data_IF_619827590538
#
_entry.id   IF_619827590538
#
_cell.length_a   1.000
_cell.length_b   1.000
_cell.length_c   1.000
_cell.angle_alpha   90.00
_cell.angle_beta   90.00
_cell.angle_gamma   90.00
#
_symmetry.space_group_name_H-M   'P 1'
#
loop_
_entity.id
_entity.type
_entity.pdbx_description
1 polymer ?
#
# COMPACT_ATOMS: atom_id res chain seq x y z
N UNK A 1 14.20 -4.49 9.45
CA UNK A 1 15.31 -3.57 9.70
C UNK A 1 15.94 -3.36 8.15
N UNK A 2 16.19 -2.39 8.27
CA UNK A 2 17.06 -1.33 7.05
C UNK A 2 18.54 -2.12 7.39
N UNK A 3 19.35 -2.58 6.45
CA UNK A 3 20.74 -2.67 6.10
C UNK A 3 21.31 -1.25 7.42
N UNK A 4 20.84 -0.30 7.08
CA UNK A 4 21.45 0.66 7.66
C UNK A 4 20.80 1.42 8.89
N UNK A 5 19.86 0.57 9.24
CA UNK A 5 18.87 1.21 10.75
C UNK A 5 17.82 1.39 10.66
N UNK A 6 17.62 2.46 11.28
CA UNK A 6 16.36 3.65 11.20
C UNK A 6 16.95 4.59 10.26
N UNK A 7 16.36 4.65 9.15
CA UNK A 7 16.77 5.88 7.94
C UNK A 7 15.72 7.02 8.37
N UNK A 8 16.27 8.56 9.02
CA UNK A 8 15.38 9.29 8.79
C UNK A 8 14.47 9.98 7.67
N UNK A 9 13.47 10.14 7.75
CA UNK A 9 13.10 10.24 6.46
C UNK A 9 13.31 11.95 6.70
N UNK A 10 13.10 12.70 5.27
CA UNK A 10 13.98 14.21 4.80
C UNK A 10 12.23 14.63 5.63
N UNK A 11 12.62 15.82 5.89
CA UNK A 11 11.31 16.92 6.73
C UNK A 11 10.45 16.92 5.62
N UNK A 12 9.43 16.04 5.75
CA UNK A 12 7.80 16.04 4.82
C UNK A 12 7.19 16.96 5.59
N UNK A 13 6.29 17.60 5.08
CA UNK A 13 4.83 18.16 5.29
C UNK A 13 4.10 17.19 5.82
N UNK A 14 3.50 17.19 6.89
CA UNK A 14 3.06 16.06 7.69
C UNK A 14 1.39 15.76 7.44
N UNK A 15 1.41 16.59 6.19
CA UNK A 15 -0.14 16.23 5.46
C UNK A 15 -0.70 15.18 4.36
N UNK A 16 -1.46 14.37 4.60
CA UNK A 16 -1.86 13.60 3.29
C UNK A 16 -1.79 13.80 2.45
N UNK A 17 -1.38 13.18 1.28
CA UNK A 17 -1.86 13.42 -0.39
C UNK A 17 -2.71 13.29 -0.36
N UNK A 18 -4.03 14.20 -1.62
CA UNK A 18 -5.15 13.84 -1.36
C UNK A 18 -5.42 12.61 -2.14
N UNK A 19 -6.63 12.06 -2.09
CA UNK A 19 -6.84 10.53 -2.39
C UNK A 19 -7.35 10.96 -3.83
N UNK A 20 -6.91 9.35 -4.42
CA UNK A 20 -7.17 9.32 -5.78
C UNK A 20 -8.30 8.11 -5.90
N UNK A 21 -8.96 8.26 -7.27
CA UNK A 21 -9.70 7.22 -7.72
C UNK A 21 -8.57 6.63 -8.88
N UNK A 22 -9.01 5.18 -9.44
CA UNK A 22 -7.97 4.53 -10.12
C UNK A 22 -9.49 3.15 -10.42
N UNK A 23 -9.14 2.79 -12.26
CA UNK A 23 -9.96 1.93 -12.82
C UNK A 23 -8.94 0.98 -13.20
N UNK A 24 -9.39 -0.34 -14.22
CA UNK A 24 -9.17 -0.94 -15.01
C UNK A 24 -9.97 -1.37 -16.11
N UNK A 25 -9.43 -1.34 -17.47
CA UNK A 25 -10.38 -1.77 -18.44
C UNK A 25 -10.96 -3.05 -18.03
N UNK A 26 -12.32 -3.27 -17.22
CA UNK A 26 -12.90 -4.80 -17.06
C UNK A 26 -13.90 -4.99 -18.49
N UNK A 27 -14.15 -6.35 -19.00
CA UNK A 27 -15.45 -6.28 -19.59
C UNK A 27 -16.65 -5.60 -19.28
N UNK A 28 -17.39 -4.79 -20.04
CA UNK A 28 -18.59 -3.92 -19.90
C UNK A 28 -19.58 -4.06 -18.35
N UNK A 29 -19.11 -5.71 -18.05
CA UNK A 29 -20.08 -5.45 -17.09
C UNK A 29 -19.69 -5.53 -15.51
N UNK A 30 -18.28 -5.57 -15.42
CA UNK A 30 -17.51 -5.16 -13.86
C UNK A 30 -16.41 -4.18 -13.90
N UNK A 31 -16.56 -3.24 -14.08
CA UNK A 31 -15.05 -2.41 -13.52
C UNK A 31 -14.72 -2.05 -12.45
N UNK A 32 -14.24 -2.45 -11.96
CA UNK A 32 -12.94 -3.23 -10.72
C UNK A 32 -12.65 -1.54 -10.56
N UNK A 33 -12.44 -1.22 -10.01
CA UNK A 33 -11.99 0.54 -9.38
C UNK A 33 -11.57 0.08 -7.83
N UNK A 34 -10.37 1.07 -7.49
CA UNK A 34 -10.37 1.28 -5.88
C UNK A 34 -10.01 2.75 -5.72
N UNK A 35 -10.71 3.62 -4.71
CA UNK A 35 -9.83 4.55 -3.90
C UNK A 35 -8.63 4.18 -3.01
N UNK A 36 -7.53 4.49 -3.55
CA UNK A 36 -6.13 4.95 -2.78
C UNK A 36 -6.29 6.37 -1.72
N UNK A 37 -6.06 5.69 -0.51
CA UNK A 37 -5.98 7.04 0.30
C UNK A 37 -4.08 7.16 1.12
N UNK A 38 -3.32 7.89 0.90
CA UNK A 38 -2.84 8.37 1.80
C UNK A 38 -2.55 8.45 3.21
N UNK A 39 -2.09 7.97 3.96
CA UNK A 39 -2.10 7.30 5.87
C UNK A 39 -0.88 7.90 6.45
N UNK A 40 -0.52 8.15 7.31
CA UNK A 40 0.28 8.37 8.28
C UNK A 40 -0.42 7.33 9.65
N UNK A 41 0.64 6.79 10.19
CA UNK A 41 0.20 6.14 11.38
C UNK A 41 -0.75 6.29 12.33
N UNK A 42 -0.50 7.79 12.51
CA UNK A 42 -1.40 8.86 12.87
C UNK A 42 -3.01 8.71 12.52
N UNK A 43 -3.00 8.52 11.08
CA UNK A 43 -4.35 8.98 10.80
C UNK A 43 -5.02 7.50 10.83
N UNK A 44 -4.06 6.57 9.88
CA UNK A 44 -4.55 5.47 9.81
C UNK A 44 -5.03 4.65 11.60
N UNK A 45 -4.76 4.97 12.61
CA UNK A 45 -4.98 4.65 13.80
C UNK A 45 -6.57 5.43 14.10
N UNK A 46 -6.79 6.04 13.58
CA UNK A 46 -8.58 7.23 13.61
C UNK A 46 -9.50 6.02 12.53
N UNK A 47 -8.84 5.05 12.16
CA UNK A 47 -10.29 3.98 11.52
C UNK A 47 -10.07 2.96 12.04
N UNK A 48 -11.06 2.60 13.02
CA UNK A 48 -11.16 1.67 13.86
C UNK A 48 -10.84 0.33 13.41
N UNK A 49 -10.29 -0.54 13.58
CA UNK A 49 -9.67 -1.95 13.22
C UNK A 49 -8.77 -1.81 11.95
N UNK A 50 -8.58 -1.12 11.57
CA UNK A 50 -7.37 -0.81 9.98
C UNK A 50 -6.31 -1.46 10.18
N UNK A 51 -5.44 -0.75 11.17
CA UNK A 51 -3.98 -1.40 11.71
C UNK A 51 -4.13 -2.52 11.84
N UNK A 52 -5.04 -3.32 12.63
CA UNK A 52 -5.38 -4.57 13.49
C UNK A 52 -5.74 -5.54 12.18
N UNK A 53 -6.02 -5.07 10.81
CA UNK A 53 -6.27 -6.10 9.76
C UNK A 53 -5.59 -5.89 8.76
N UNK A 54 -4.53 -4.42 8.48
CA UNK A 54 -3.43 -4.66 8.04
C UNK A 54 -2.38 -5.49 8.21
N UNK A 55 -2.16 -5.07 9.56
CA UNK A 55 -1.19 -6.26 10.32
C UNK A 55 -1.08 -7.82 10.11
N UNK A 56 -2.67 -8.12 10.70
CA UNK A 56 -2.39 -9.95 10.00
C UNK A 56 -2.73 -9.94 8.55
N UNK A 57 -2.81 -9.56 7.97
CA UNK A 57 -2.19 -9.92 6.41
C UNK A 57 -1.02 -9.49 5.92
N UNK A 58 -0.32 -8.91 6.79
CA UNK A 58 1.01 -8.63 6.35
C UNK A 58 2.03 -9.53 7.58
N UNK A 59 1.60 -10.37 8.48
CA UNK A 59 1.80 -11.50 9.43
C UNK A 59 1.62 -12.38 8.21
N UNK A 60 0.69 -12.61 7.84
CA UNK A 60 0.85 -14.13 7.13
C UNK A 60 1.53 -14.07 6.00
N UNK A 61 1.68 -13.11 5.07
CA UNK A 61 2.17 -12.83 4.44
C UNK A 61 4.40 -13.18 4.81
N UNK A 62 4.27 -12.95 5.73
CA UNK A 62 5.59 -12.68 6.34
C UNK A 62 5.50 -14.64 6.84
N UNK A 63 4.66 -15.14 7.48
CA UNK A 63 4.41 -16.18 8.07
C UNK A 63 4.79 -17.34 6.91
N UNK A 64 4.15 -16.59 5.40
CA UNK A 64 3.96 -17.71 4.29
C UNK A 64 5.43 -18.06 3.88
N UNK A 65 6.59 -16.89 3.93
CA UNK A 65 7.86 -16.74 3.47
C UNK A 65 8.36 -17.15 1.93
N UNK A 66 7.33 -16.60 1.41
CA UNK A 66 7.76 -16.58 -0.13
C UNK A 66 8.21 -15.44 -0.62
N UNK A 67 7.68 -13.80 -0.31
CA UNK A 67 7.52 -12.82 -0.89
C UNK A 67 8.28 -11.66 0.12
N UNK A 68 8.79 -11.88 0.99
CA UNK A 68 9.11 -10.80 2.50
C UNK A 68 10.78 -11.75 2.59
N UNK A 69 11.76 -10.60 2.77
CA UNK A 69 12.85 -11.42 3.46
C UNK A 69 12.67 -11.57 4.90
N UNK A 70 11.51 -11.25 5.62
CA UNK A 70 11.26 -11.65 7.38
C UNK A 70 11.26 -12.70 7.36
N UNK A 71 11.82 -13.79 8.15
CA UNK A 71 11.75 -14.51 9.16
C UNK A 71 11.49 -14.71 10.16
N UNK A 72 9.95 -15.63 11.27
CA UNK A 72 10.44 -15.09 12.45
C UNK A 72 10.93 -16.74 13.14
N UNK A 73 12.08 -16.43 13.76
CA UNK A 73 12.19 -17.50 14.42
C UNK A 73 11.22 -18.91 15.40
N UNK A 74 11.86 -19.70 15.54
CA UNK A 74 10.29 -20.94 15.84
C UNK A 74 10.01 -20.09 17.22
N UNK A 75 8.75 -20.01 18.16
CA UNK A 75 7.92 -18.99 18.73
C UNK A 75 7.78 -17.87 18.78
N UNK A 76 8.11 -16.92 17.85
CA UNK A 76 8.02 -15.78 17.58
C UNK A 76 7.17 -15.30 16.96
N UNK A 77 6.23 -14.13 16.95
CA UNK A 77 5.42 -14.09 16.42
C UNK A 77 5.59 -12.39 15.91
N UNK A 78 5.07 -12.03 14.24
CA UNK A 78 5.33 -10.60 14.11
C UNK A 78 4.11 -9.87 15.19
N UNK A 79 4.68 -9.21 15.28
CA UNK A 79 3.78 -8.22 16.45
C UNK A 79 3.14 -7.02 15.76
N UNK A 80 2.26 -6.49 16.11
CA UNK A 80 1.74 -5.36 15.70
C UNK A 80 1.95 -3.82 15.99
N UNK A 81 3.37 -3.82 16.66
CA UNK A 81 4.30 -2.91 17.20
C UNK A 81 5.59 -2.81 15.80
N UNK A 82 5.69 -4.26 15.37
CA UNK A 82 6.49 -4.20 14.17
C UNK A 82 6.40 -4.28 13.38
N UNK A 83 5.18 -4.42 12.90
CA UNK A 83 4.49 -3.61 11.90
C UNK A 83 4.33 -2.27 11.47
N UNK A 84 3.75 -1.53 12.60
CA UNK A 84 3.83 -0.54 13.03
C UNK A 84 5.16 0.25 12.87
N UNK A 85 6.03 -0.47 13.05
CA UNK A 85 7.25 0.47 13.21
C UNK A 85 7.95 0.21 11.66
N UNK A 86 7.88 -0.60 10.69
CA UNK A 86 8.05 -1.45 9.91
C UNK A 86 7.70 -0.69 9.03
N UNK A 87 5.80 -0.78 8.71
CA UNK A 87 5.19 -0.35 7.84
C UNK A 87 4.80 0.89 7.25
N UNK A 88 4.64 1.55 8.56
CA UNK A 88 4.37 3.18 8.77
C UNK A 88 6.06 4.06 9.17
N UNK A 89 7.02 3.23 8.67
CA UNK A 89 8.85 4.19 8.92
C UNK A 89 8.46 5.43 7.83
N UNK A 90 7.72 4.96 6.62
CA UNK A 90 7.96 6.23 5.80
C UNK A 90 6.07 6.76 5.74
N UNK A 91 5.80 6.75 4.65
CA UNK A 91 4.47 7.05 4.05
C UNK A 91 3.29 5.82 3.72
N UNK A 92 2.25 5.48 4.19
CA UNK A 92 1.61 4.64 3.61
C UNK A 92 0.65 4.78 2.66
N UNK A 93 0.18 3.61 1.83
CA UNK A 93 -1.07 3.90 1.04
C UNK A 93 -2.39 2.89 0.99
N UNK A 94 -3.37 2.98 1.31
CA UNK A 94 -4.39 1.79 1.53
C UNK A 94 -5.66 2.31 -0.07
N UNK A 95 -5.19 0.96 -0.18
CA UNK A 95 -6.39 0.39 -1.92
C UNK A 95 -7.69 0.27 -1.19
N UNK A 96 -8.90 1.20 -1.55
CA UNK A 96 -10.31 0.41 -1.12
C UNK A 96 -11.12 0.41 -2.25
N UNK A 97 -11.45 -1.18 -2.48
CA UNK A 97 -12.59 -1.42 -3.20
C UNK A 97 -13.98 -0.53 -3.30
N UNK A 98 -13.96 0.22 -4.45
CA UNK A 98 -15.45 1.07 -4.44
C UNK A 98 -16.79 -0.06 -4.82
N UNK A 99 -18.11 0.77 -4.40
CA UNK A 99 -18.98 0.47 -5.09
C UNK A 99 -19.64 0.77 -5.66
N UNK A 100 -19.51 0.67 -6.95
CA UNK A 100 -20.84 1.48 -8.15
C UNK A 100 -20.46 1.24 -9.37
N UNK A 101 -20.97 1.79 -10.80
CA UNK A 101 -20.24 2.24 -12.10
C UNK A 101 -19.10 3.19 -11.37
N UNK A 102 -17.74 2.91 -12.22
CA UNK A 102 -16.79 3.92 -12.40
C UNK A 102 -17.94 4.90 -13.89
N UNK A 103 -17.70 6.34 -13.04
CA UNK A 103 -18.45 7.59 -13.83
C UNK A 103 -17.01 6.98 -15.28
N UNK A 104 -18.35 7.13 -16.54
CA UNK A 104 -17.76 7.44 -17.96
C UNK A 104 -16.82 8.58 -17.97
N UNK A 105 -14.92 8.18 -18.20
CA UNK A 105 -14.18 9.13 -18.62
C UNK A 105 -13.64 8.84 -17.48
N UNK A 106 -12.99 8.00 -16.62
CA UNK A 106 -11.83 7.73 -15.83
C UNK A 106 -10.82 6.82 -16.41
N UNK A 107 -11.19 6.98 -18.28
CA UNK A 107 -10.61 6.38 -18.92
C UNK A 107 -8.99 6.68 -18.75
N UNK A 108 -7.81 5.44 -18.07
CA UNK A 108 -6.37 5.71 -17.84
C UNK A 108 -6.06 7.19 -17.55
N UNK A 109 -7.14 8.11 -16.97
CA UNK A 109 -6.69 9.02 -16.02
C UNK A 109 -7.30 8.80 -14.49
N UNK A 110 -5.92 9.54 -13.92
CA UNK A 110 -6.12 9.87 -12.25
C UNK A 110 -6.97 11.18 -11.82
N UNK A 111 -7.77 10.74 -10.79
CA UNK A 111 -8.88 12.03 -10.66
C UNK A 111 -8.26 12.32 -8.92
N UNK A 112 -8.36 13.07 -8.46
CA UNK A 112 -8.73 13.56 -7.07
C UNK A 112 -10.01 12.87 -6.79
N UNK A 113 -10.33 12.30 -5.73
CA UNK A 113 -12.03 12.42 -4.99
C UNK A 113 -11.78 12.79 -3.35
N UNK A 114 -12.98 13.60 -3.34
CA UNK A 114 -13.01 13.83 -2.19
C UNK A 114 -14.11 12.44 -0.97
N UNK A 115 -12.92 12.02 -0.51
CA UNK A 115 -13.56 11.51 0.52
C UNK A 115 -12.10 10.24 1.38
N UNK A 116 -12.58 10.17 2.68
CA UNK A 116 -11.26 9.13 3.34
C UNK A 116 -12.07 8.12 3.47
N UNK A 117 -11.00 7.25 4.28
CA UNK A 117 -10.72 5.93 4.04
C UNK A 117 -12.20 5.05 4.18
N UNK A 118 -12.92 6.00 5.39
CA UNK A 118 -14.53 5.25 5.97
C UNK A 118 -15.54 5.63 5.31
N UNK A 119 -15.52 6.42 4.93
CA UNK A 119 -16.46 6.96 3.54
C UNK A 119 -16.65 5.92 2.08
N UNK A 120 -15.07 5.37 1.67
CA UNK A 120 -14.59 4.78 0.84
C UNK A 120 -15.22 3.25 1.27
N UNK A 121 -14.77 3.06 2.52
CA UNK A 121 -15.20 1.98 3.11
C UNK A 121 -16.83 1.39 3.07
N UNK A 122 -17.29 2.30 3.32
CA UNK A 122 -18.54 2.39 3.55
C UNK A 122 -19.28 1.16 4.64
N UNK A 123 -18.94 1.61 5.60
CA UNK A 123 -19.24 0.28 6.87
C UNK A 123 -18.98 -1.27 6.37
N UNK A 124 -18.28 -1.26 5.46
CA UNK A 124 -17.82 -3.09 4.75
C UNK A 124 -16.53 -3.17 5.92
N UNK A 125 -16.89 -4.59 6.29
CA UNK A 125 -15.66 -5.18 7.07
C UNK A 125 -14.54 -4.68 5.95
N UNK A 126 -13.00 -4.84 6.77
CA UNK A 126 -11.80 -4.36 5.89
C UNK A 126 -10.94 -5.53 5.33
N UNK A 127 -12.04 -7.17 5.34
CA UNK A 127 -12.34 -8.51 4.25
C UNK A 127 -12.14 -7.69 3.33
N UNK A 128 -13.20 -7.55 3.37
CA UNK A 128 -14.32 -7.36 1.73
C UNK A 128 -13.83 -6.26 1.02
N UNK A 129 -13.30 -4.82 2.06
CA UNK A 129 -12.58 -3.47 0.97
C UNK A 129 -11.58 -3.47 0.90
N UNK A 130 -10.26 -3.63 1.28
CA UNK A 130 -9.34 -3.62 1.44
C UNK A 130 -8.63 -4.45 0.07
N UNK A 131 -8.38 -3.48 -1.01
CA UNK A 131 -7.94 -3.93 -2.25
C UNK A 131 -6.32 -4.67 -1.74
N UNK A 132 -6.00 -3.96 -0.93
CA UNK A 132 -4.70 -3.72 -0.65
C UNK A 132 -3.57 -2.71 -0.40
N UNK A 133 -2.40 -2.58 0.37
CA UNK A 133 -2.04 -1.65 0.66
C UNK A 133 -0.16 -1.87 0.60
N UNK A 134 0.53 -0.56 0.34
CA UNK A 134 1.95 -0.19 0.42
C UNK A 134 2.40 0.92 0.98
N UNK A 135 3.57 0.58 1.75
CA UNK A 135 4.19 1.92 2.15
C UNK A 135 5.55 2.18 1.13
N UNK A 136 5.83 3.74 1.32
CA UNK A 136 7.28 4.46 0.56
C UNK A 136 7.76 5.01 1.90
N UNK A 137 9.28 4.68 1.65
CA UNK A 137 10.00 5.26 2.38
C UNK A 137 11.42 5.49 1.98
N UNK A 138 12.29 6.23 2.27
CA UNK A 138 13.77 5.98 1.51
C UNK A 138 14.48 4.45 2.00
N UNK A 139 15.09 4.17 0.67
CA UNK A 139 15.76 3.49 0.65
C UNK A 139 16.77 3.21 1.19
N UNK A 140 17.72 4.07 1.03
CA UNK A 140 19.35 4.61 1.94
C UNK A 140 19.13 5.84 2.76
N UNK A 141 19.96 5.99 3.48
CA UNK A 141 19.92 7.20 4.27
C UNK A 141 20.53 8.19 3.67
N UNK A 142 20.28 9.64 4.25
CA UNK A 142 21.32 10.36 3.70
C UNK A 142 21.46 11.30 2.51
N UNK A 143 22.46 11.05 1.56
CA UNK A 143 22.82 11.56 0.63
C UNK A 143 21.60 11.37 -0.78
N UNK A 144 21.38 9.51 -0.60
CA UNK A 144 21.04 8.88 -1.38
C UNK A 144 19.41 8.96 -1.37
N UNK A 145 18.51 9.85 0.16
CA UNK A 145 17.32 9.59 0.62
C UNK A 145 16.06 9.87 -0.52
N UNK A 146 16.59 10.16 -1.61
CA UNK A 146 15.61 10.72 -3.07
C UNK A 146 15.46 9.69 -3.70
N UNK A 147 15.91 8.60 -3.32
CA UNK A 147 15.84 6.76 -3.44
C UNK A 147 14.69 6.27 -2.85
N UNK A 148 13.77 6.21 -3.02
CA UNK A 148 12.84 5.49 -2.68
C UNK A 148 12.85 3.77 -2.55
N UNK A 149 12.69 3.26 -1.55
CA UNK A 149 11.66 1.57 -1.47
C UNK A 149 10.12 1.93 -1.43
N UNK A 150 9.38 0.78 -1.53
CA UNK A 150 8.33 0.36 -1.41
C UNK A 150 8.54 -1.25 -1.39
N UNK A 151 6.80 -1.51 -0.86
CA UNK A 151 6.65 -3.00 -0.68
C UNK A 151 4.93 -3.04 -0.88
N UNK A 152 4.52 -4.23 -1.00
CA UNK A 152 3.21 -4.17 -1.75
C UNK A 152 2.90 -5.43 -0.75
N UNK A 153 1.42 -4.92 -0.87
CA UNK A 153 0.58 -6.03 -0.53
C UNK A 153 -1.12 -6.24 -0.59
N UNK A 154 -0.99 -7.51 -1.21
CA UNK A 154 -2.50 -7.93 -1.81
C UNK A 154 -3.27 -8.48 -1.01
N UNK A 155 -4.22 -8.78 0.02
CA UNK A 155 -5.00 -10.27 0.95
C UNK A 155 -5.49 -10.81 -0.14
N UNK A 156 -5.37 -12.26 0.37
CA UNK A 156 -5.81 -13.28 -0.23
C UNK A 156 -7.01 -13.52 -1.24
N UNK A 157 -7.77 -12.63 -0.11
CA UNK A 157 -9.33 -12.90 -0.64
C UNK A 157 -9.06 -11.93 -2.32
N UNK A 158 -8.29 -10.93 -2.56
CA UNK A 158 -8.46 -10.01 -3.42
C UNK A 158 -7.78 -9.98 -4.28
N UNK A 159 -6.74 -11.04 -4.62
CA UNK A 159 -6.04 -11.60 -5.64
C UNK A 159 -6.66 -12.13 -6.90
N UNK A 160 -6.14 -11.77 -7.84
CA UNK A 160 -6.41 -12.18 -8.94
C UNK A 160 -7.49 -11.45 -10.01
N UNK A 161 -7.78 -10.34 -8.90
CA UNK A 161 -8.58 -9.03 -9.55
C UNK A 161 -7.78 -7.61 -9.91
N UNK A 162 -7.16 -7.94 -10.15
CA UNK A 162 -5.80 -7.10 -10.81
C UNK A 162 -5.43 -5.93 -9.95
N UNK A 163 -6.07 -5.69 -9.21
CA UNK A 163 -5.61 -4.84 -7.88
C UNK A 163 -4.18 -4.85 -7.49
N UNK A 164 -2.90 -5.52 -7.68
CA UNK A 164 -1.43 -5.15 -7.73
C UNK A 164 -1.32 -4.14 -8.42
N UNK A 165 -1.95 -4.14 -10.13
CA UNK A 165 -1.80 -3.42 -11.23
C UNK A 165 -1.72 -2.32 -10.32
N UNK A 166 -2.93 -2.31 -10.15
CA UNK A 166 -3.65 -0.74 -9.82
C UNK A 166 -3.09 -0.08 -8.65
N UNK A 167 -2.25 -0.51 -7.52
CA UNK A 167 -1.56 -0.15 -6.68
C UNK A 167 -0.02 -0.06 -7.22
N UNK A 168 0.40 -0.46 -8.22
CA UNK A 168 1.76 -0.67 -8.54
C UNK A 168 1.35 1.00 -9.52
N UNK A 169 0.43 1.40 -10.16
CA UNK A 169 0.18 2.15 -10.99
C UNK A 169 -0.09 3.67 -10.15
N UNK A 170 -0.11 3.23 -8.76
CA UNK A 170 -0.54 4.45 -7.81
C UNK A 170 0.39 5.02 -7.06
N UNK A 171 1.83 4.11 -6.92
CA UNK A 171 2.98 4.31 -6.68
C UNK A 171 3.47 5.11 -7.56
N UNK A 172 3.66 5.02 -9.01
CA UNK A 172 4.50 5.80 -9.69
C UNK A 172 3.49 6.94 -9.85
N UNK A 173 2.50 7.26 -9.58
CA UNK A 173 1.71 8.44 -9.20
C UNK A 173 2.20 9.55 -7.74
N UNK A 174 2.02 8.98 -6.98
CA UNK A 174 2.60 9.46 -5.40
C UNK A 174 3.97 9.71 -5.47
N UNK A 175 4.54 8.36 -5.10
CA UNK A 175 6.45 8.75 -4.69
C UNK A 175 6.93 9.81 -5.43
N UNK A 176 6.97 10.31 -7.06
CA UNK A 176 7.42 11.58 -7.25
C UNK A 176 6.94 12.87 -6.51
N UNK A 177 5.67 12.59 -5.92
CA UNK A 177 4.65 13.70 -5.18
C UNK A 177 5.24 13.53 -3.90
N UNK A 178 5.95 12.81 -2.96
CA UNK A 178 5.97 12.22 -1.80
C UNK A 178 8.41 13.27 -1.98
N UNK A 179 8.59 13.53 -3.00
CA UNK A 179 9.56 14.38 -3.53
C UNK A 179 10.96 13.16 -3.66
N UNK A 180 10.20 11.95 -3.79
CA UNK A 180 11.44 10.70 -4.42
C UNK A 180 11.27 11.10 -6.20
N UNK A 181 12.65 11.09 -6.17
CA UNK A 181 13.04 10.78 -7.73
C UNK A 181 13.74 9.86 -8.37
N UNK A 182 13.89 8.59 -7.76
CA UNK A 182 13.75 7.32 -8.14
C UNK A 182 13.24 6.41 -7.26
N UNK A 183 13.20 5.32 -7.60
CA UNK A 183 12.50 3.74 -6.86
C UNK A 183 13.89 2.93 -7.14
N UNK A 184 13.77 1.69 -5.75
CA UNK A 184 14.77 0.97 -6.07
C UNK A 184 13.87 0.12 -5.40
N UNK A 185 13.27 -1.55 -6.13
CA UNK A 185 13.32 -2.49 -5.30
C UNK A 185 14.22 -3.73 -4.88
N UNK A 186 15.08 -3.90 -3.66
CA UNK A 186 15.98 -4.82 -3.33
C UNK A 186 15.78 -6.00 -3.49
N UNK A 187 14.63 -6.34 -3.11
CA UNK A 187 14.60 -8.29 -3.51
C UNK A 187 13.33 -8.18 -4.18
N UNK A 188 13.10 -8.57 -5.15
CA UNK A 188 12.46 -9.75 -5.76
C UNK A 188 11.99 -10.59 -6.28
N UNK A 189 11.72 -11.79 -5.96
CA UNK A 189 12.34 -12.90 -6.44
C UNK A 189 11.35 -13.42 -6.93
N UNK A 190 12.54 -14.27 -7.74
CA UNK A 190 11.88 -14.36 -9.47
C UNK A 190 10.63 -15.81 -9.15
N UNK A 191 10.36 -16.10 -8.30
CA UNK A 191 9.35 -17.15 -7.64
C UNK A 191 7.90 -16.80 -7.47
N UNK A 192 7.97 -15.02 -7.14
CA UNK A 192 6.75 -14.36 -6.81
C UNK A 192 6.39 -13.71 -8.10
N UNK A 193 5.61 -14.79 -9.02
CA UNK A 193 5.60 -14.68 -10.72
C UNK A 193 4.67 -13.03 -10.57
N UNK A 194 3.29 -13.24 -9.31
CA UNK A 194 2.84 -11.72 -9.74
C UNK A 194 3.74 -10.44 -9.59
N UNK A 195 4.65 -9.94 -9.03
CA UNK A 195 5.87 -8.90 -8.65
C UNK A 195 6.56 -9.26 -9.99
N UNK A 196 6.50 -10.19 -10.68
CA UNK A 196 7.78 -9.81 -11.71
C UNK A 196 7.00 -9.30 -12.86
N UNK A 197 5.32 -9.45 -13.40
CA UNK A 197 4.48 -9.39 -14.34
C UNK A 197 4.02 -7.96 -14.29
#
# INVERSE_FOLDING_TARGET
MSAYGAIKAPTRTSDPLPSTIWSTKALPSQSNYITLHHLTLSTALTHLGLIDYLWREFAEEVERGLTYPQEMLQGEVFTKEMFEAYFFAGDAFVGIVGSGKVEEGLEGGVREVEGGVDKAAAGRKWEDCVAGFYYVKPNYPGRSSHICNAGFVVPSTQRGSGFGRLLAKSYVHYAPKLGYQASVFNLVYVNNIASVK
#
